data_IF_514518023672
#
_entry.id   IF_514518023672
#
_cell.length_a   1.000
_cell.length_b   1.000
_cell.length_c   1.000
_cell.angle_alpha   90.00
_cell.angle_beta   90.00
_cell.angle_gamma   90.00
#
_symmetry.space_group_name_H-M   'P 1'
#
loop_
_entity.id
_entity.type
_entity.pdbx_description
1 polymer ?
#
# COMPACT_ATOMS: atom_id res chain seq x y z
N UNK A 1 9.16 -4.12 -22.69
CA UNK A 1 7.95 -3.03 -22.59
C UNK A 1 7.35 -3.77 -21.75
N UNK A 2 6.42 -2.80 -21.27
CA UNK A 2 5.12 -2.77 -20.27
C UNK A 2 4.10 -1.83 -20.12
N UNK A 3 2.65 -2.24 -20.25
CA UNK A 3 1.67 -1.49 -20.49
C UNK A 3 1.70 0.02 -19.39
N UNK A 4 1.50 1.10 -19.76
CA UNK A 4 1.72 2.40 -19.13
C UNK A 4 0.48 2.47 -18.38
N UNK A 5 -0.75 1.87 -18.27
CA UNK A 5 -1.60 1.76 -17.15
C UNK A 5 -1.09 1.11 -16.04
N UNK A 6 0.00 -0.03 -16.25
CA UNK A 6 0.49 -1.11 -14.93
C UNK A 6 1.20 -0.61 -14.59
N UNK A 7 2.23 0.50 -15.82
CA UNK A 7 3.48 1.75 -14.82
C UNK A 7 2.39 2.36 -13.76
N UNK A 8 1.43 3.12 -14.34
CA UNK A 8 0.97 3.99 -13.55
C UNK A 8 0.48 3.71 -12.10
N UNK A 9 0.08 2.29 -12.61
CA UNK A 9 -0.58 1.90 -10.92
C UNK A 9 0.70 1.21 -10.15
N UNK A 10 1.67 0.66 -10.56
CA UNK A 10 2.81 0.94 -10.01
C UNK A 10 3.55 2.05 -9.11
N UNK A 11 3.48 2.71 -10.06
CA UNK A 11 3.68 4.15 -9.60
C UNK A 11 3.19 4.39 -8.50
N UNK A 12 1.84 4.65 -8.37
CA UNK A 12 0.83 4.53 -7.25
C UNK A 12 0.79 4.29 -6.27
N UNK A 13 0.54 2.78 -6.35
CA UNK A 13 0.82 1.74 -5.23
C UNK A 13 2.64 2.28 -4.65
N UNK A 14 4.07 2.71 -4.88
CA UNK A 14 5.05 2.88 -4.29
C UNK A 14 4.82 4.22 -3.74
N UNK A 15 4.11 5.13 -4.03
CA UNK A 15 3.85 6.66 -3.52
C UNK A 15 3.07 6.97 -2.61
N UNK A 16 2.00 5.73 -2.32
CA UNK A 16 1.04 5.35 -1.03
C UNK A 16 1.68 4.21 -0.01
N UNK A 17 2.78 3.34 -0.35
CA UNK A 17 3.69 3.08 0.61
C UNK A 17 4.59 3.92 1.11
N UNK A 18 5.15 4.94 0.34
CA UNK A 18 6.07 5.88 0.86
C UNK A 18 5.47 6.91 2.29
N UNK A 19 4.08 7.26 1.63
CA UNK A 19 3.29 8.09 3.04
C UNK A 19 3.37 7.19 3.53
N UNK A 20 3.32 6.08 3.74
CA UNK A 20 2.57 5.33 5.25
C UNK A 20 4.00 4.97 5.78
N UNK A 21 5.02 4.68 5.08
CA UNK A 21 6.03 4.30 6.02
C UNK A 21 6.58 5.83 6.63
N UNK A 22 6.71 6.98 5.88
CA UNK A 22 7.15 8.07 6.70
C UNK A 22 6.16 8.42 7.66
N UNK A 23 4.96 8.26 7.66
CA UNK A 23 4.06 7.99 8.75
C UNK A 23 4.34 6.54 10.03
N UNK A 24 5.26 6.04 10.01
CA UNK A 24 5.49 4.94 10.83
C UNK A 24 4.59 3.85 10.61
N UNK A 25 3.95 3.16 9.85
CA UNK A 25 3.24 2.12 9.40
C UNK A 25 4.30 1.01 8.97
N UNK A 26 4.07 0.06 9.41
CA UNK A 26 4.64 -1.31 8.65
C UNK A 26 3.66 -1.27 7.30
N UNK A 27 4.08 -1.29 6.07
CA UNK A 27 4.06 -1.32 5.11
C UNK A 27 4.13 -2.74 4.17
N UNK A 28 3.19 -3.44 3.63
CA UNK A 28 3.02 -4.84 2.76
C UNK A 28 2.56 -4.13 1.37
N UNK A 29 3.21 -5.33 0.42
CA UNK A 29 2.51 -5.05 -0.95
C UNK A 29 2.09 -6.75 -1.23
N UNK A 30 1.21 -6.48 -2.48
CA UNK A 30 0.99 -8.18 -2.75
C UNK A 30 1.73 -8.54 -3.72
N UNK A 31 1.63 -9.55 -4.18
CA UNK A 31 2.85 -9.95 -4.86
C UNK A 31 1.32 -9.95 -6.33
N UNK A 32 1.95 -9.17 -7.06
CA UNK A 32 1.27 -9.22 -8.54
C UNK A 32 -0.07 -8.44 -8.84
N UNK A 33 -0.69 -8.17 -7.53
CA UNK A 33 -2.37 -7.80 -7.30
C UNK A 33 -2.86 -9.16 -7.48
N UNK A 34 -2.77 -9.75 -7.01
CA UNK A 34 -3.62 -11.65 -7.02
C UNK A 34 -4.05 -11.64 -6.06
N UNK A 35 -4.41 -10.74 -4.87
CA UNK A 35 -5.39 -10.54 -3.65
C UNK A 35 -6.14 -9.57 -4.09
N UNK A 36 -7.24 -8.90 -3.50
CA UNK A 36 -8.73 -8.46 -3.12
C UNK A 36 -7.87 -6.75 -2.95
N UNK A 37 -6.64 -7.01 -2.31
CA UNK A 37 -6.31 -5.41 -2.11
C UNK A 37 -4.41 -5.18 -2.47
N UNK A 38 -4.00 -4.21 -2.86
CA UNK A 38 -2.80 -3.67 -3.46
C UNK A 38 -1.88 -4.07 -2.67
N UNK A 39 -2.20 -2.91 -1.22
CA UNK A 39 -1.88 -2.96 0.13
C UNK A 39 -1.96 -2.72 1.23
N UNK A 40 -1.40 -3.62 2.39
CA UNK A 40 -1.78 -3.76 3.62
C UNK A 40 -0.41 -3.05 4.70
N UNK A 41 -1.78 -2.04 5.25
CA UNK A 41 -1.21 -1.18 6.74
C UNK A 41 -1.10 -1.38 7.91
N UNK A 42 -0.23 -1.59 8.74
CA UNK A 42 0.02 -1.94 9.66
C UNK A 42 0.21 -0.73 10.63
N UNK A 43 -0.46 -0.11 11.86
CA UNK A 43 0.45 0.22 13.08
C UNK A 43 0.56 0.09 14.57
N UNK A 44 1.44 -0.09 14.91
CA UNK A 44 1.91 -0.34 16.15
C UNK A 44 2.12 0.62 16.85
N UNK A 45 1.06 0.91 18.37
CA UNK A 45 1.59 1.44 19.53
C UNK A 45 2.96 1.46 19.81
N UNK A 46 4.00 2.05 20.04
CA UNK A 46 4.72 2.34 20.90
C UNK A 46 4.99 2.09 22.26
N UNK A 47 3.75 2.69 22.95
CA UNK A 47 3.56 2.54 24.03
C UNK A 47 2.92 1.22 24.74
N UNK A 48 2.27 0.71 23.99
CA UNK A 48 1.82 -0.40 24.55
C UNK A 48 2.25 -1.97 23.88
N UNK A 49 2.70 -1.81 22.95
CA UNK A 49 3.43 -2.51 21.74
C UNK A 49 2.51 -3.62 21.39
N UNK A 50 1.70 -3.28 20.89
CA UNK A 50 0.58 -3.86 20.18
C UNK A 50 0.43 -3.05 18.71
N UNK A 51 -0.41 -4.24 18.00
CA UNK A 51 -1.53 -3.67 16.87
C UNK A 51 -2.34 -2.35 17.35
N UNK A 52 -2.34 -1.70 16.63
CA UNK A 52 -3.95 -0.23 17.20
C UNK A 52 -4.44 -0.16 15.87
N UNK A 53 -4.00 -0.25 14.98
CA UNK A 53 -4.68 -0.10 13.07
C UNK A 53 -4.20 -1.25 11.98
N UNK A 54 -4.88 -1.76 11.53
CA UNK A 54 -5.15 -2.75 9.92
C UNK A 54 -5.56 -1.99 9.03
N UNK A 55 -5.33 -1.90 7.81
CA UNK A 55 -5.88 -1.76 6.69
C UNK A 55 -5.73 -2.18 5.40
N UNK A 56 -6.58 -2.47 4.32
CA UNK A 56 -6.57 -3.20 3.50
C UNK A 56 -7.01 -2.49 2.22
N UNK A 57 -5.68 -1.49 1.56
CA UNK A 57 -5.96 -0.88 0.51
C UNK A 57 -6.21 -1.06 -0.75
N UNK A 58 -7.34 -0.80 -1.49
CA UNK A 58 -7.03 -0.82 -3.21
C UNK A 58 -6.71 0.15 -3.72
N UNK A 59 -5.63 0.65 -5.06
CA UNK A 59 -5.04 1.37 -4.80
C UNK A 59 -5.72 1.44 -6.79
N UNK A 60 -6.46 2.29 -6.71
CA UNK A 60 -7.45 2.74 -7.90
C UNK A 60 -6.50 4.58 -8.82
N UNK A 61 -6.06 3.92 -10.39
CA UNK A 61 -6.26 5.40 -11.06
C UNK A 61 -6.98 5.71 -11.20
N UNK A 62 -7.23 7.23 -11.87
CA UNK A 62 -8.23 7.55 -12.58
C UNK A 62 -7.74 6.75 -13.99
N UNK A 63 -9.12 6.68 -14.41
CA UNK A 63 -9.41 6.40 -15.56
C UNK A 63 -8.85 7.76 -16.80
N UNK A 64 -7.94 8.15 -17.28
CA UNK A 64 -7.92 8.66 -18.51
C UNK A 64 -8.42 9.09 -19.60
#
# INVERSE_FOLDING_TARGET
MGNPNYRRGVRLEREIMQIFKDNGYIVMRTAGSHSPFDVVLVKESSELKKICFVAFVQCKTKKI
#
